data_IF_768465092577
#
_entry.id   IF_768465092577
#
_cell.length_a   1.000
_cell.length_b   1.000
_cell.length_c   1.000
_cell.angle_alpha   90.00
_cell.angle_beta   90.00
_cell.angle_gamma   90.00
#
_symmetry.space_group_name_H-M   'P 1'
#
loop_
_entity.id
_entity.type
_entity.pdbx_description
1 polymer ?
#
# COMPACT_ATOMS: atom_id res chain seq x y z
N UNK A 1 15.53 -7.74 -9.64
CA UNK A 1 14.89 -6.25 -9.67
C UNK A 1 15.18 -6.00 -8.25
N UNK A 2 15.62 -4.86 -8.05
CA UNK A 2 15.43 -4.63 -6.23
C UNK A 2 14.20 -4.01 -6.12
N UNK A 3 13.40 -4.76 -4.95
CA UNK A 3 12.30 -4.31 -4.58
C UNK A 3 12.42 -2.85 -3.93
N UNK A 4 11.26 -1.98 -4.41
CA UNK A 4 11.77 -0.63 -3.97
C UNK A 4 11.10 -0.76 -2.42
N UNK A 5 11.63 0.05 -0.94
CA UNK A 5 11.92 -0.16 0.05
C UNK A 5 10.57 0.70 0.51
N UNK A 6 9.48 -0.12 0.98
CA UNK A 6 8.26 0.51 1.76
C UNK A 6 8.64 2.31 2.04
N UNK A 7 7.39 2.95 1.60
CA UNK A 7 7.49 4.07 2.72
C UNK A 7 7.48 4.54 4.28
N UNK A 8 8.67 5.51 4.61
CA UNK A 8 9.32 4.79 5.72
C UNK A 8 8.73 6.26 6.44
N UNK A 9 8.18 7.50 6.04
CA UNK A 9 7.60 8.57 7.10
C UNK A 9 5.88 8.24 6.76
N UNK A 10 5.49 9.45 6.97
CA UNK A 10 3.74 9.49 7.44
C UNK A 10 3.14 9.59 6.45
N UNK A 11 1.86 9.17 6.50
CA UNK A 11 1.00 9.40 5.30
C UNK A 11 0.55 10.42 4.77
N UNK A 12 0.72 11.92 5.63
CA UNK A 12 0.18 12.77 4.83
C UNK A 12 1.68 13.43 3.98
N UNK A 13 2.96 12.81 4.17
CA UNK A 13 4.41 13.12 3.27
C UNK A 13 4.29 12.12 2.27
N UNK A 14 3.58 10.87 2.39
CA UNK A 14 3.17 9.92 1.38
C UNK A 14 2.36 10.50 0.16
N UNK A 15 1.29 10.72 0.92
CA UNK A 15 0.08 11.63 -0.50
C UNK A 15 0.67 12.76 -1.25
N UNK A 16 1.72 13.63 -0.30
CA UNK A 16 1.99 14.33 -1.59
C UNK A 16 3.45 13.76 -2.27
N UNK A 17 3.93 13.48 -1.77
CA UNK A 17 4.59 11.91 -3.23
C UNK A 17 3.86 11.35 -3.75
N UNK A 18 2.90 11.28 -3.80
CA UNK A 18 2.02 10.61 -4.96
C UNK A 18 1.65 11.98 -5.46
N UNK A 19 0.95 12.47 -5.14
CA UNK A 19 0.47 13.97 -6.14
C UNK A 19 1.85 14.80 -6.81
N UNK A 20 2.68 14.57 -6.27
CA UNK A 20 4.29 15.24 -7.17
C UNK A 20 4.45 14.16 -8.01
N UNK A 21 4.33 12.98 -8.37
CA UNK A 21 4.89 11.96 -8.97
C UNK A 21 6.16 11.50 -8.50
N UNK A 22 6.55 11.55 -7.89
CA UNK A 22 7.71 11.43 -6.64
C UNK A 22 7.63 9.68 -6.42
N UNK A 23 6.23 9.78 -5.97
CA UNK A 23 6.20 8.13 -5.21
C UNK A 23 4.82 7.63 -6.63
N UNK A 24 4.47 6.48 -6.94
CA UNK A 24 3.53 5.84 -7.24
C UNK A 24 3.06 4.80 -6.45
N UNK A 25 1.40 5.16 -6.35
CA UNK A 25 0.40 4.15 -5.71
C UNK A 25 0.92 2.45 -6.09
N UNK A 26 0.71 2.34 -7.09
CA UNK A 26 1.05 0.63 -7.78
C UNK A 26 2.82 0.68 -7.36
N UNK A 27 3.72 1.47 -7.51
CA UNK A 27 5.40 0.69 -6.97
C UNK A 27 4.79 0.70 -5.14
N UNK A 28 4.54 1.52 -4.35
CA UNK A 28 4.13 1.56 -3.17
C UNK A 28 3.49 0.19 -2.95
N UNK A 29 2.39 -0.18 -3.21
CA UNK A 29 1.47 -1.48 -2.80
C UNK A 29 2.87 -2.92 -3.69
N UNK A 30 3.40 -2.71 -4.13
CA UNK A 30 4.01 -3.84 -4.98
C UNK A 30 5.37 -3.65 -3.57
N UNK A 31 5.68 -2.45 -3.06
CA UNK A 31 6.40 -3.08 -2.11
C UNK A 31 6.01 -3.23 -0.85
N UNK A 32 4.60 -2.76 0.02
CA UNK A 32 4.25 -3.00 0.58
C UNK A 32 3.61 -4.65 0.41
N UNK A 33 3.67 -5.42 -0.68
CA UNK A 33 2.69 -6.58 -0.69
C UNK A 33 4.55 -7.34 -0.62
N UNK A 34 5.60 -7.16 -0.92
CA UNK A 34 7.20 -7.65 -0.75
C UNK A 34 7.41 -7.38 0.50
N UNK A 35 6.91 -6.39 1.42
CA UNK A 35 7.51 -6.50 2.55
C UNK A 35 6.45 -7.71 3.60
N UNK A 36 5.18 -7.42 3.19
CA UNK A 36 4.68 -8.72 3.90
C UNK A 36 4.60 -10.19 3.70
N UNK A 37 4.83 -10.05 2.60
CA UNK A 37 5.42 -11.98 1.99
C UNK A 37 6.86 -12.18 2.91
N UNK A 38 8.02 -11.01 2.89
CA UNK A 38 9.18 -11.27 3.66
C UNK A 38 8.81 -11.14 5.53
N UNK A 39 8.09 -10.86 6.14
CA UNK A 39 7.54 -10.83 7.09
C UNK A 39 7.09 -12.30 7.88
N UNK A 40 7.49 -12.53 8.74
CA UNK A 40 7.67 -13.49 9.91
C UNK A 40 6.31 -13.15 11.45
N UNK A 41 6.14 -11.71 10.58
CA UNK A 41 5.41 -11.40 12.29
C UNK A 41 4.02 -12.18 12.11
N UNK A 42 2.99 -12.99 11.03
CA UNK A 42 2.01 -13.40 10.80
C UNK A 42 0.93 -12.36 11.54
N UNK A 43 0.95 -11.20 10.82
CA UNK A 43 -0.02 -9.78 11.40
C UNK A 43 -1.41 -10.31 10.65
N UNK A 44 -1.36 -10.85 9.27
CA UNK A 44 -2.07 -10.61 8.51
C UNK A 44 -3.13 -12.27 8.51
N UNK A 45 -4.16 -12.20 8.26
CA UNK A 45 -5.65 -13.21 8.17
C UNK A 45 -5.56 -13.08 7.04
N UNK A 46 -5.75 -12.58 5.86
CA UNK A 46 -5.99 -12.20 4.18
C UNK A 46 -5.73 -10.80 3.73
N UNK A 47 -4.85 -11.37 2.30
CA UNK A 47 -4.44 -9.91 1.67
C UNK A 47 -5.14 -9.97 0.25
N UNK A 48 -5.82 -8.83 0.20
CA UNK A 48 -6.04 -9.00 -1.32
C UNK A 48 -5.33 -8.41 -2.31
N UNK A 49 -4.39 -9.45 -2.53
CA UNK A 49 -3.35 -8.79 -3.20
C UNK A 49 -3.30 -8.00 -5.15
N UNK A 50 -4.32 -8.87 -5.75
CA UNK A 50 -4.47 -8.57 -7.09
C UNK A 50 -5.58 -7.23 -6.68
N UNK A 51 -6.79 -7.53 -5.92
CA UNK A 51 -7.26 -6.07 -5.87
C UNK A 51 -6.54 -4.93 -5.10
N UNK A 52 -5.76 -4.86 -4.29
CA UNK A 52 -4.98 -3.56 -4.33
C UNK A 52 -4.38 -3.15 -5.20
N UNK A 53 -3.40 -4.34 -6.23
CA UNK A 53 -2.63 -3.82 -7.55
C UNK A 53 -3.48 -3.31 -7.99
N UNK A 54 -5.38 -3.55 -8.47
CA UNK A 54 -5.56 -2.87 -9.38
C UNK A 54 -6.42 -1.72 -8.97
N UNK A 55 -6.52 -1.27 -7.64
CA UNK A 55 -7.27 -0.13 -7.11
C UNK A 55 -6.00 1.03 -7.54
N UNK A 56 -4.92 0.31 -7.08
CA UNK A 56 -3.53 1.59 -6.48
C UNK A 56 -2.97 1.89 -8.08
N UNK A 57 -3.44 1.44 -9.52
CA UNK A 57 -3.69 1.84 -10.54
C UNK A 57 -4.34 2.60 -11.36
N UNK A 58 -6.10 2.82 -10.53
CA UNK A 58 -6.80 3.84 -10.70
C UNK A 58 -6.85 4.40 -9.65
N UNK A 59 -5.97 4.91 -8.77
CA UNK A 59 -6.34 5.35 -7.84
C UNK A 59 -6.15 7.25 -7.97
N UNK A 60 -7.27 7.59 -7.55
CA UNK A 60 -7.48 9.28 -7.41
C UNK A 60 -6.53 9.73 -6.16
N UNK A 61 -5.28 10.07 -6.66
CA UNK A 61 -4.03 11.06 -5.34
C UNK A 61 -4.38 12.28 -5.04
N UNK A 62 -5.46 13.10 -5.75
CA UNK A 62 -6.16 14.24 -5.33
C UNK A 62 -7.11 13.91 -4.01
N UNK A 63 -7.26 12.95 -3.97
CA UNK A 63 -8.46 12.54 -2.81
C UNK A 63 -7.66 12.36 -1.51
N UNK A 64 -7.77 12.30 -0.37
CA UNK A 64 -7.12 12.49 0.99
C UNK A 64 -6.30 11.46 1.38
N UNK A 65 -6.53 10.63 1.25
CA UNK A 65 -6.04 8.86 1.08
C UNK A 65 -5.31 8.05 -0.02
N UNK A 66 -5.74 8.76 -1.38
CA UNK A 66 -5.94 8.26 -2.50
C UNK A 66 -4.90 7.85 -2.92
N UNK A 67 -4.70 6.57 -3.06
CA UNK A 67 -3.44 5.88 -3.09
C UNK A 67 -2.36 4.95 -2.28
N UNK A 68 -3.19 4.90 -0.96
CA UNK A 68 -2.73 4.54 0.01
C UNK A 68 -2.64 3.50 0.47
N UNK A 69 -1.75 2.47 0.64
CA UNK A 69 -2.35 1.14 1.19
C UNK A 69 -2.71 0.81 2.78
N UNK A 70 -3.99 0.16 3.08
CA UNK A 70 -3.99 0.38 4.46
C UNK A 70 -4.29 -1.33 4.75
N UNK A 71 -3.91 -1.61 5.73
CA UNK A 71 -4.52 -2.90 6.34
C UNK A 71 -6.04 -2.56 7.54
N UNK A 72 -6.57 -3.17 7.42
CA UNK A 72 -8.07 -3.30 7.78
C UNK A 72 -8.24 -4.72 9.25
N UNK A 73 -8.27 -3.73 10.04
CA UNK A 73 -8.39 -4.97 11.31
C UNK A 73 -9.78 -5.57 11.30
N UNK A 74 -9.98 -7.07 10.91
CA UNK A 74 -11.18 -8.19 10.94
C UNK A 74 -11.59 -8.38 11.83
N UNK A 75 -12.60 -7.90 12.33
CA UNK A 75 -13.71 -8.03 13.56
C UNK A 75 -14.73 -9.03 13.39
N UNK A 76 -14.43 -9.81 13.52
CA UNK A 76 -15.51 -11.30 13.04
C UNK A 76 -15.29 -11.72 11.80
N UNK A 77 -14.93 -13.03 11.59
CA UNK A 77 -15.70 -13.99 10.48
C UNK A 77 -16.76 -14.64 11.36
N UNK A 78 -18.32 -15.18 11.09
CA UNK A 78 -19.43 -16.37 11.49
C UNK A 78 -19.30 -17.34 10.53
#
# INVERSE_FOLDING_TARGET
>A
MNAACTWQGDVVSLVEAFRSSERSPVDEVRATLAAIEASDLNAFSFVDAEGALERAETADVSLPLGGVPLGVKELHQV
#
